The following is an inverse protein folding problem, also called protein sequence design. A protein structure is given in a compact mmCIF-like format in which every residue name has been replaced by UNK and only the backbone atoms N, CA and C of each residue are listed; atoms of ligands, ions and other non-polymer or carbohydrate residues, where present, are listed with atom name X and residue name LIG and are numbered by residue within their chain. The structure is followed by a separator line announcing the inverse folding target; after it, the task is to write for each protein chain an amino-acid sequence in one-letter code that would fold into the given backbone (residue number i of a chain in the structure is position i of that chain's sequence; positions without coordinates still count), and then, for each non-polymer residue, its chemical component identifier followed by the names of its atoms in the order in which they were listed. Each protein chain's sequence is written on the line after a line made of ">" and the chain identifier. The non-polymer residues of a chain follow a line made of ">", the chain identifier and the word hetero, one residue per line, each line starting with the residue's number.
data_IF_594634987847
#
_entry.id   IF_594634987847
#
_cell.length_a   1.000
_cell.length_b   1.000
_cell.length_c   1.000
_cell.angle_alpha   90.00
_cell.angle_beta   90.00
_cell.angle_gamma   90.00
#
_symmetry.space_group_name_H-M   'P 1'
#
loop_
_entity.id
_entity.type
_entity.pdbx_description
1 polymer ?
#
# COMPACT_ATOMS: atom_id res chain seq x y z
N UNK A 1 32.75 47.91 17.41
CA UNK A 1 33.56 46.24 17.21
C UNK A 1 32.62 45.56 17.41
N UNK A 2 32.01 44.81 16.61
CA UNK A 2 30.88 43.78 17.09
C UNK A 2 32.06 42.63 16.44
N UNK A 3 32.05 42.00 17.65
CA UNK A 3 32.46 40.53 17.46
C UNK A 3 32.00 39.51 16.33
N UNK A 4 32.50 39.30 15.26
CA UNK A 4 32.32 38.18 14.23
C UNK A 4 32.31 37.18 14.34
N UNK A 5 32.54 36.69 16.00
CA UNK A 5 32.65 35.51 16.40
C UNK A 5 31.19 34.85 17.08
N UNK A 6 30.71 35.54 17.71
CA UNK A 6 29.46 35.69 18.76
C UNK A 6 28.21 35.53 17.50
N UNK A 7 28.38 36.17 16.04
CA UNK A 7 27.24 36.29 14.83
C UNK A 7 27.68 34.81 14.63
N UNK A 8 28.70 34.05 14.46
CA UNK A 8 28.90 32.73 13.86
C UNK A 8 28.47 31.72 14.58
N UNK A 9 28.67 31.80 15.97
CA UNK A 9 27.61 30.65 16.52
C UNK A 9 26.44 31.17 16.74
N UNK A 10 25.60 31.75 16.72
CA UNK A 10 24.28 32.56 16.07
C UNK A 10 23.89 32.12 14.93
N UNK A 11 24.84 31.88 14.05
CA UNK A 11 23.97 31.57 12.92
C UNK A 11 24.31 29.73 12.62
N UNK A 12 25.24 29.61 13.19
CA UNK A 12 25.40 27.50 13.71
C UNK A 12 24.11 27.08 14.58
N UNK A 13 23.96 27.87 14.86
CA UNK A 13 22.74 27.43 16.28
C UNK A 13 21.35 27.44 15.58
N UNK A 14 21.15 28.54 15.26
CA UNK A 14 20.12 28.51 14.23
C UNK A 14 20.16 27.42 12.89
N UNK A 15 21.09 27.19 12.31
CA UNK A 15 20.83 26.23 11.38
C UNK A 15 21.14 24.56 11.80
N UNK A 16 21.55 24.40 13.21
CA UNK A 16 21.01 23.66 13.99
C UNK A 16 19.54 23.41 14.19
N UNK A 17 18.99 24.40 14.39
CA UNK A 17 17.47 24.17 14.89
C UNK A 17 16.38 23.75 13.70
N UNK A 18 16.77 24.62 12.76
CA UNK A 18 15.94 24.45 11.57
C UNK A 18 16.08 22.87 11.10
N UNK A 19 17.02 22.48 11.30
CA UNK A 19 17.31 20.93 10.75
C UNK A 19 16.76 19.51 11.56
N UNK A 20 16.29 20.36 12.97
CA UNK A 20 15.50 19.78 13.65
C UNK A 20 13.62 19.58 13.49
N UNK A 21 13.42 20.55 12.78
CA UNK A 21 12.18 20.74 12.73
C UNK A 21 11.48 20.01 11.34
N UNK A 22 12.20 19.49 10.43
CA UNK A 22 11.96 18.77 9.31
C UNK A 22 11.83 17.53 8.92
N UNK A 23 10.83 17.09 9.45
CA UNK A 23 9.89 15.26 9.22
C UNK A 23 9.42 15.04 10.44
N UNK A 24 8.29 15.52 10.77
CA UNK A 24 7.37 14.61 10.98
C UNK A 24 6.65 14.53 9.77
N UNK A 25 6.87 13.14 9.53
CA UNK A 25 6.27 12.82 7.87
C UNK A 25 5.02 12.24 8.95
N UNK A 26 3.51 13.14 8.88
CA UNK A 26 2.36 12.76 9.42
C UNK A 26 2.22 11.41 8.21
N UNK A 27 2.31 10.34 9.39
CA UNK A 27 1.96 9.10 8.62
C UNK A 27 0.80 9.08 8.35
N UNK A 28 0.06 9.21 7.05
CA UNK A 28 -1.42 9.46 6.16
C UNK A 28 -1.38 7.51 6.18
N UNK A 29 -2.46 7.40 7.62
CA UNK A 29 -3.02 6.05 7.46
C UNK A 29 -3.38 5.72 6.19
N UNK A 30 -2.56 5.37 5.52
CA UNK A 30 -3.12 4.58 4.00
C UNK A 30 -3.61 3.26 4.26
N UNK A 31 -5.08 2.72 4.01
CA UNK A 31 -5.44 1.62 4.15
C UNK A 31 -4.44 0.46 5.00
N UNK A 32 -4.53 0.21 5.92
CA UNK A 32 -3.79 -0.64 6.84
C UNK A 32 -4.42 -1.81 6.23
N UNK A 33 -4.10 -3.22 5.70
CA UNK A 33 -4.76 -4.60 5.64
C UNK A 33 -5.25 -4.97 3.96
N UNK A 34 -5.63 -4.11 3.35
CA UNK A 34 -5.65 -4.98 1.82
C UNK A 34 -5.04 -3.36 0.96
N UNK A 35 -3.95 -3.55 0.16
CA UNK A 35 -3.77 -2.98 -0.94
C UNK A 35 -4.70 -2.60 -2.39
N UNK A 36 -5.92 -2.21 -1.78
CA UNK A 36 -5.96 -2.28 -3.39
C UNK A 36 -5.39 -0.75 -4.35
N UNK A 37 -5.19 -1.13 -5.07
CA UNK A 37 -4.12 -0.44 -5.71
C UNK A 37 -5.49 0.57 -6.00
N UNK A 38 -5.09 2.22 -5.90
CA UNK A 38 -6.44 3.00 -5.13
C UNK A 38 -7.01 2.75 -4.17
N UNK A 39 -6.54 3.17 -2.96
CA UNK A 39 -7.63 3.85 -1.77
C UNK A 39 -8.30 3.73 -2.05
N UNK A 40 -9.32 2.53 -1.91
CA UNK A 40 -11.29 2.78 -2.01
C UNK A 40 -11.68 3.97 -0.96
N UNK A 41 -11.94 5.59 -1.57
CA UNK A 41 -12.27 6.08 -0.80
C UNK A 41 -13.83 6.13 -0.26
N UNK A 42 -14.24 3.93 -0.91
CA UNK A 42 -15.87 3.91 -0.08
C UNK A 42 -15.60 2.79 1.03
N UNK A 43 -14.35 2.37 1.70
CA UNK A 43 -14.39 1.28 2.22
C UNK A 43 -13.66 1.70 3.43
N UNK A 44 -14.18 1.34 4.43
CA UNK A 44 -13.43 1.52 6.08
C UNK A 44 -11.93 0.83 5.95
N UNK A 45 -11.33 1.93 6.72
CA UNK A 45 -10.10 1.11 6.71
C UNK A 45 -9.91 -0.11 7.46
N UNK A 46 -9.19 -1.21 7.13
CA UNK A 46 -8.88 -2.80 7.61
C UNK A 46 -8.11 -2.29 9.18
N UNK A 47 -8.50 -2.34 9.86
CA UNK A 47 -7.64 -2.19 11.34
C UNK A 47 -6.34 -3.49 11.12
N UNK A 48 -7.03 -4.50 11.05
CA UNK A 48 -6.31 -5.70 10.96
C UNK A 48 -5.72 -6.28 9.45
N UNK A 49 -4.57 -6.19 9.78
CA UNK A 49 -3.77 -6.74 8.33
C UNK A 49 -3.69 -7.81 8.13
N UNK A 50 -3.73 -8.94 7.42
CA UNK A 50 -3.15 -10.15 7.57
C UNK A 50 -1.40 -10.17 7.15
N UNK A 51 -1.14 -9.04 6.13
CA UNK A 51 0.18 -8.86 6.06
C UNK A 51 -0.09 -7.14 5.40
N UNK A 52 1.50 -6.58 5.69
CA UNK A 52 1.22 -4.84 5.54
C UNK A 52 2.42 -4.37 4.24
N UNK A 53 3.20 -6.13 3.34
CA UNK A 53 3.79 -6.18 2.49
C UNK A 53 3.23 -5.11 1.33
N UNK A 54 4.13 -4.73 0.19
CA UNK A 54 3.21 -3.51 -0.67
C UNK A 54 2.61 -4.78 -1.46
N UNK A 55 1.81 -4.90 -1.94
CA UNK A 55 1.40 -5.66 -3.45
C UNK A 55 1.87 -5.07 -4.33
N UNK A 56 2.00 -6.52 -5.29
CA UNK A 56 3.03 -6.63 -6.27
C UNK A 56 1.82 -7.08 -7.47
N UNK A 57 0.86 -6.06 -8.34
CA UNK A 57 0.35 -6.19 -9.53
C UNK A 57 0.77 -7.36 -10.67
N UNK A 58 -0.15 -8.23 -10.38
CA UNK A 58 -0.01 -9.48 -11.31
C UNK A 58 -1.15 -9.25 -13.01
N UNK A 59 -1.95 -9.17 -12.54
CA UNK A 59 -2.85 -8.93 -13.89
C UNK A 59 -3.63 -8.31 -13.48
N UNK A 60 -4.52 -7.44 -14.43
CA UNK A 60 -5.88 -7.26 -14.43
C UNK A 60 -6.69 -7.15 -15.53
N UNK A 61 -7.82 -7.33 -15.47
CA UNK A 61 -9.22 -7.75 -16.09
C UNK A 61 -10.15 -6.73 -15.88
N UNK A 62 -11.56 -6.30 -16.66
CA UNK A 62 -12.54 -5.21 -16.64
C UNK A 62 -13.20 -6.27 -14.99
N UNK A 63 -13.33 -5.06 -13.77
CA UNK A 63 -14.04 -5.83 -12.97
C UNK A 63 -12.93 -6.16 -12.02
N UNK A 64 -11.99 -6.16 -11.94
CA UNK A 64 -10.44 -7.11 -11.28
C UNK A 64 -9.34 -6.62 -11.76
N UNK A 65 -8.87 -6.51 -10.33
CA UNK A 65 -7.45 -7.30 -10.47
C UNK A 65 -6.81 -8.11 -9.10
N UNK A 66 -5.47 -8.75 -9.78
CA UNK A 66 -4.79 -9.61 -8.95
C UNK A 66 -3.30 -9.30 -8.42
N UNK A 67 -3.28 -9.10 -7.44
CA UNK A 67 -2.00 -9.07 -7.10
C UNK A 67 -1.61 -10.10 -5.97
N UNK A 68 0.36 -10.14 -5.70
CA UNK A 68 0.55 -10.86 -5.39
C UNK A 68 0.72 -9.99 -4.13
N UNK A 69 0.65 -10.73 -2.54
CA UNK A 69 1.20 -10.13 -1.33
C UNK A 69 2.19 -11.18 -0.44
N UNK A 70 2.74 -10.47 0.54
CA UNK A 70 3.64 -11.38 1.36
C UNK A 70 4.87 -11.63 0.26
N UNK A 71 5.76 -12.57 1.39
CA UNK A 71 7.26 -12.72 1.06
C UNK A 71 7.66 -14.49 0.80
N UNK A 72 8.52 -15.15 -0.03
CA UNK A 72 8.87 -16.49 0.88
C UNK A 72 7.58 -17.38 0.76
N UNK A 73 7.76 -18.16 1.91
CA UNK A 73 6.54 -19.20 1.85
C UNK A 73 5.11 -18.78 1.93
N UNK A 74 5.02 -17.21 2.82
CA UNK A 74 3.68 -16.79 3.58
C UNK A 74 3.39 -15.75 2.33
N UNK A 75 3.47 -16.03 1.20
CA UNK A 75 3.09 -15.29 0.02
C UNK A 75 1.27 -15.50 -0.75
N UNK A 76 0.74 -14.86 -0.58
CA UNK A 76 -0.53 -14.76 -0.70
C UNK A 76 -0.84 -14.12 -2.18
N UNK A 77 -1.92 -14.73 -3.31
CA UNK A 77 -2.62 -14.16 -3.93
C UNK A 77 -3.86 -13.16 -3.71
N UNK A 78 -3.64 -11.64 -3.32
CA UNK A 78 -5.02 -10.68 -3.09
C UNK A 78 -5.71 -10.68 -4.51
N UNK A 79 -6.85 -10.46 -4.68
CA UNK A 79 -7.80 -10.51 -5.46
C UNK A 79 -8.90 -9.50 -5.17
N UNK A 80 -8.77 -8.33 -6.00
CA UNK A 80 -10.00 -7.21 -5.87
C UNK A 80 -10.71 -7.17 -6.82
N UNK A 81 -11.87 -7.67 -6.94
CA UNK A 81 -13.28 -7.68 -7.64
C UNK A 81 -14.13 -6.32 -7.09
N UNK A 82 -15.08 -5.78 -8.08
CA UNK A 82 -15.58 -5.10 -8.54
C UNK A 82 -16.88 -5.11 -9.19
N UNK A 83 -17.75 -4.71 -9.14
CA UNK A 83 -18.84 -4.59 -10.49
C UNK A 83 -20.85 -4.34 -9.68
N UNK A 84 -21.53 -4.42 -10.73
CA UNK A 84 -22.57 -4.13 -10.16
C UNK A 84 -23.62 -5.55 -9.72
N UNK A 85 -23.22 -6.24 -10.97
CA UNK A 85 -24.14 -8.43 -10.65
C UNK A 85 -23.16 -8.58 -10.27
N UNK A 86 -23.58 -9.72 -9.64
CA UNK A 86 -22.83 -11.36 -8.82
C UNK A 86 -22.27 -11.83 -10.00
N UNK A 87 -22.87 -11.72 -11.08
CA UNK A 87 -21.71 -12.18 -12.60
C UNK A 87 -20.38 -11.41 -12.97
N UNK A 88 -20.59 -9.94 -12.65
CA UNK A 88 -19.24 -9.09 -12.63
C UNK A 88 -18.60 -9.41 -11.47
N UNK A 89 -18.70 -9.95 -10.62
CA UNK A 89 -17.71 -10.17 -9.55
C UNK A 89 -16.53 -11.96 -9.54
N UNK A 90 -17.75 -12.84 -10.39
CA UNK A 90 -17.63 -14.16 -10.34
C UNK A 90 -16.72 -14.43 -11.56
N UNK A 91 -17.31 -13.86 -12.75
CA UNK A 91 -16.21 -13.48 -14.09
C UNK A 91 -14.77 -12.95 -13.63
N UNK A 92 -14.73 -11.84 -13.09
CA UNK A 92 -13.44 -11.34 -12.78
C UNK A 92 -12.57 -12.47 -12.12
N UNK A 93 -13.37 -12.82 -11.12
CA UNK A 93 -12.63 -13.86 -10.07
C UNK A 93 -12.21 -15.39 -10.67
N UNK A 94 -12.76 -15.81 -11.48
CA UNK A 94 -12.55 -16.89 -12.45
C UNK A 94 -11.79 -16.93 -13.08
N UNK A 95 -11.67 -15.36 -14.12
CA UNK A 95 -10.66 -15.38 -14.65
C UNK A 95 -9.37 -15.25 -14.60
N UNK A 96 -9.09 -14.43 -13.44
CA UNK A 96 -8.05 -13.89 -12.56
C UNK A 96 -7.31 -15.04 -12.24
N UNK A 97 -8.31 -16.27 -11.57
CA UNK A 97 -7.63 -17.17 -10.84
C UNK A 97 -7.71 -18.56 -11.44
N UNK A 98 -8.06 -18.12 -12.58
CA UNK A 98 -7.57 -19.40 -13.52
C UNK A 98 -7.03 -20.47 -13.44
N UNK A 99 -5.16 -20.01 -13.57
CA UNK A 99 -4.64 -21.03 -12.99
C UNK A 99 -4.26 -21.51 -11.69
N UNK A 100 -4.29 -20.79 -10.62
CA UNK A 100 -4.77 -21.00 -9.47
C UNK A 100 -5.63 -22.37 -9.01
N UNK A 101 -6.65 -22.26 -9.88
CA UNK A 101 -7.99 -23.07 -9.42
C UNK A 101 -7.98 -24.12 -10.02
N UNK A 102 -7.18 -24.27 -11.66
CA UNK A 102 -6.72 -25.26 -11.98
C UNK A 102 -5.61 -26.31 -11.81
N UNK A 103 -4.79 -25.50 -10.56
CA UNK A 103 -4.13 -26.10 -9.86
C UNK A 103 -4.64 -27.24 -8.44
N UNK A 104 -5.68 -26.16 -8.16
CA UNK A 104 -6.30 -26.96 -6.69
C UNK A 104 -7.50 -28.35 -7.27
N UNK A 105 -8.27 -27.77 -8.44
CA UNK A 105 -9.06 -28.62 -8.98
C UNK A 105 -8.55 -29.78 -9.44
N UNK A 106 -9.01 -31.48 -9.28
CA UNK A 106 -8.41 -32.11 -9.98
C UNK A 106 -9.75 -32.60 -11.01
N UNK A 107 -8.73 -32.99 -12.36
CA UNK A 107 -9.83 -32.98 -13.72
C UNK A 107 -10.54 -34.06 -13.67
#
# INVERSE_FOLDING_TARGET
>A
MFDQSRIYYFLIGLFLVIQTSSSHKISSIKNVGAFCANDTTRGDPNFNPIDVSQPQLINKVENGTLYQVGSGEDQIWLIHVYGNTGYDFGYAYGTLLRDQIHKVLPR
#
